data_IF_036742501383
#
_entry.id   IF_036742501383
#
_cell.length_a   1.000
_cell.length_b   1.000
_cell.length_c   1.000
_cell.angle_alpha   90.00
_cell.angle_beta   90.00
_cell.angle_gamma   90.00
#
_symmetry.space_group_name_H-M   'P 1'
#
loop_
_entity.id
_entity.type
_entity.pdbx_description
1 polymer ?
#
# COMPACT_ATOMS: atom_id res chain seq x y z
N UNK A 1 21.48 31.40 -2.09
CA UNK A 1 20.16 30.66 -1.24
C UNK A 1 20.90 29.96 -0.31
N UNK A 2 21.03 30.05 0.95
CA UNK A 2 21.47 28.81 1.82
C UNK A 2 20.48 28.66 2.49
N UNK A 3 19.54 27.22 2.40
CA UNK A 3 18.55 26.70 3.17
C UNK A 3 18.81 25.59 3.84
N UNK A 4 18.36 25.87 5.16
CA UNK A 4 18.42 24.84 6.17
C UNK A 4 19.42 23.31 6.15
N UNK A 5 20.69 23.54 6.22
CA UNK A 5 21.05 21.96 6.60
C UNK A 5 21.67 21.49 7.97
N UNK A 6 20.77 22.80 9.16
CA UNK A 6 21.91 22.81 10.53
C UNK A 6 21.09 21.52 11.53
N UNK A 7 21.76 20.98 12.04
CA UNK A 7 22.03 19.51 12.77
C UNK A 7 21.81 18.73 11.64
N UNK A 8 22.10 17.41 10.66
CA UNK A 8 22.69 16.04 10.00
C UNK A 8 23.47 16.16 11.25
N UNK A 9 22.97 14.64 12.01
CA UNK A 9 23.60 14.12 12.86
C UNK A 9 23.59 12.55 12.15
N UNK A 10 24.77 12.45 11.93
CA UNK A 10 25.44 11.01 11.35
C UNK A 10 25.52 9.85 12.54
N UNK A 11 25.18 8.86 12.80
CA UNK A 11 25.54 7.70 13.39
C UNK A 11 26.01 6.18 12.71
N UNK A 12 27.26 5.72 13.15
CA UNK A 12 27.13 4.47 12.04
C UNK A 12 27.02 3.58 13.09
N UNK A 13 26.32 2.85 12.49
CA UNK A 13 25.49 1.56 12.09
C UNK A 13 26.19 0.30 11.83
N UNK A 14 26.34 -1.23 12.76
CA UNK A 14 26.82 -1.97 12.30
C UNK A 14 25.91 -2.42 10.88
N UNK A 15 26.45 -2.82 10.01
CA UNK A 15 25.82 -3.06 8.76
C UNK A 15 24.57 -4.65 9.00
N UNK A 16 24.97 -5.67 9.74
CA UNK A 16 24.29 -6.49 9.99
C UNK A 16 23.52 -6.67 11.18
N UNK A 17 23.24 -5.64 11.38
CA UNK A 17 22.36 -5.18 12.66
C UNK A 17 21.08 -4.95 12.25
N UNK A 18 20.04 -4.76 12.49
CA UNK A 18 18.66 -4.42 11.96
C UNK A 18 18.32 -3.25 11.37
N UNK A 19 19.00 -2.02 12.37
CA UNK A 19 18.64 -1.04 11.27
C UNK A 19 20.20 -0.76 10.04
N UNK A 20 21.18 -1.12 10.35
CA UNK A 20 22.23 -1.63 9.32
C UNK A 20 21.44 -2.09 7.88
N UNK A 21 20.46 -3.15 8.15
CA UNK A 21 20.00 -3.80 7.33
C UNK A 21 18.60 -3.10 6.66
N UNK A 22 18.35 -2.45 7.27
CA UNK A 22 17.04 -1.43 6.62
C UNK A 22 17.71 -0.72 5.97
N UNK A 23 19.03 0.22 6.29
CA UNK A 23 19.53 1.99 6.24
C UNK A 23 19.55 2.22 4.90
N UNK A 24 20.34 0.97 3.85
CA UNK A 24 20.19 0.94 2.24
C UNK A 24 18.77 1.46 1.88
N UNK A 25 17.36 0.69 1.87
CA UNK A 25 16.29 1.19 1.87
C UNK A 25 15.55 2.39 2.43
N UNK A 26 16.18 2.95 3.47
CA UNK A 26 15.96 4.23 4.42
C UNK A 26 16.16 5.18 2.70
N UNK A 27 17.56 5.11 2.98
CA UNK A 27 18.39 5.77 1.91
C UNK A 27 17.70 6.23 0.76
N UNK A 28 17.18 4.73 -0.25
CA UNK A 28 16.80 4.80 -1.05
C UNK A 28 15.49 5.45 -1.53
N UNK A 29 14.52 5.23 -0.12
CA UNK A 29 13.39 5.44 -0.11
C UNK A 29 13.44 7.26 0.19
N UNK A 30 13.95 7.47 0.71
CA UNK A 30 14.21 9.11 1.16
C UNK A 30 14.51 9.66 -0.28
N UNK A 31 15.37 9.92 -0.95
CA UNK A 31 16.19 10.20 -2.42
C UNK A 31 14.93 10.18 -2.93
N UNK A 32 14.03 9.70 -3.22
CA UNK A 32 13.57 9.29 -4.33
C UNK A 32 11.88 10.32 -3.54
N UNK A 33 11.90 10.99 -2.49
CA UNK A 33 11.05 11.47 -2.32
C UNK A 33 10.48 13.07 -2.76
N UNK A 34 9.66 13.46 -3.63
CA UNK A 34 9.35 14.41 -4.26
C UNK A 34 9.78 15.83 -3.41
N UNK A 35 10.56 16.81 -3.82
CA UNK A 35 10.28 18.33 -3.22
C UNK A 35 8.63 18.95 -2.97
N UNK A 36 8.95 19.74 -1.66
CA UNK A 36 7.41 20.12 -1.40
C UNK A 36 6.53 20.88 -2.54
N UNK A 37 5.55 20.81 -2.92
CA UNK A 37 5.19 21.13 -4.23
C UNK A 37 5.02 20.73 -5.68
N UNK A 38 5.81 19.42 -5.30
CA UNK A 38 6.03 18.91 -6.60
C UNK A 38 5.67 17.20 -6.43
N UNK A 39 4.71 17.06 -6.02
CA UNK A 39 4.26 15.64 -5.26
C UNK A 39 3.79 14.74 -7.15
N UNK A 40 4.28 14.98 -7.96
CA UNK A 40 3.79 14.26 -9.17
C UNK A 40 5.15 13.45 -9.66
N UNK A 41 6.28 14.17 -9.38
CA UNK A 41 7.41 14.30 -10.22
C UNK A 41 8.28 13.58 -8.75
N UNK A 42 9.61 11.90 -9.61
CA UNK A 42 10.21 11.32 -8.81
C UNK A 42 11.67 12.63 -9.08
N UNK A 43 12.33 13.07 -8.17
CA UNK A 43 13.88 14.12 -8.46
C UNK A 43 14.50 12.98 -9.10
N UNK A 44 14.69 11.75 -8.54
CA UNK A 44 16.04 11.14 -9.09
C UNK A 44 15.51 10.65 -10.48
N UNK A 45 14.23 10.16 -10.57
CA UNK A 45 14.31 9.32 -12.08
C UNK A 45 13.70 10.30 -13.18
N UNK A 46 13.45 11.57 -12.92
CA UNK A 46 13.27 12.67 -13.79
C UNK A 46 12.35 12.40 -14.46
N UNK A 47 12.22 11.44 -15.42
CA UNK A 47 11.28 10.91 -16.23
C UNK A 47 9.87 10.37 -15.85
N UNK A 48 9.58 9.38 -14.49
CA UNK A 48 8.83 8.61 -14.18
C UNK A 48 7.98 9.83 -12.90
N UNK A 49 6.80 9.35 -12.94
CA UNK A 49 5.94 10.23 -11.94
C UNK A 49 6.02 9.49 -10.79
N UNK A 50 5.87 9.95 -9.86
CA UNK A 50 6.03 10.00 -8.08
C UNK A 50 4.44 9.08 -7.88
N UNK A 51 4.67 7.71 -7.24
CA UNK A 51 5.35 6.98 -6.71
C UNK A 51 6.79 5.63 -7.65
N UNK A 52 7.26 6.32 -7.95
CA UNK A 52 8.06 5.52 -8.83
C UNK A 52 8.36 4.02 -8.40
N UNK A 53 9.12 2.99 -9.54
CA UNK A 53 9.52 1.72 -9.02
C UNK A 53 10.40 1.79 -7.97
N UNK A 54 11.51 2.51 -8.01
CA UNK A 54 12.57 2.34 -7.13
C UNK A 54 11.63 2.60 -5.54
N UNK A 55 10.74 3.88 -5.65
CA UNK A 55 10.63 3.90 -4.10
C UNK A 55 9.64 2.99 -3.60
N UNK A 56 8.81 2.34 -4.54
CA UNK A 56 8.08 1.28 -4.43
C UNK A 56 8.73 -0.22 -3.55
N UNK A 57 10.00 -0.15 -4.54
CA UNK A 57 11.03 -1.53 -4.31
C UNK A 57 11.57 -1.31 -2.68
N UNK A 58 11.86 0.51 -2.40
CA UNK A 58 12.28 0.49 -0.73
C UNK A 58 11.52 0.36 0.16
N UNK A 59 10.55 0.97 -0.14
CA UNK A 59 8.78 0.58 0.40
C UNK A 59 8.61 -0.91 1.02
N UNK A 60 8.51 -1.50 0.06
CA UNK A 60 8.65 -3.08 0.16
C UNK A 60 9.56 -3.73 1.12
N UNK A 61 11.15 -3.32 0.90
CA UNK A 61 11.99 -3.67 1.75
C UNK A 61 12.48 -3.17 3.15
N UNK A 62 11.40 -1.78 3.29
CA UNK A 62 11.37 -1.44 4.27
C UNK A 62 10.01 -2.49 5.33
N UNK A 63 8.85 -2.76 4.42
CA UNK A 63 8.03 -3.43 5.20
C UNK A 63 8.28 -4.60 5.05
N UNK A 64 8.90 -5.35 4.74
CA UNK A 64 9.63 -7.08 5.13
C UNK A 64 10.94 -6.36 5.76
N UNK A 65 11.52 -5.44 6.39
CA UNK A 65 12.12 -5.29 7.72
C UNK A 65 11.43 -4.90 9.07
N UNK A 66 10.35 -4.83 8.72
CA UNK A 66 8.96 -4.44 9.43
C UNK A 66 9.01 -2.79 10.35
N UNK A 67 9.29 -2.24 8.90
CA UNK A 67 9.50 -0.60 9.14
C UNK A 67 8.17 0.29 8.25
N UNK A 68 6.80 0.95 9.07
CA UNK A 68 6.24 1.32 8.85
C UNK A 68 6.61 2.97 7.68
N UNK A 69 6.57 2.54 6.45
CA UNK A 69 6.94 3.30 5.43
C UNK A 69 6.30 4.77 5.81
N UNK A 70 4.95 4.60 6.75
CA UNK A 70 4.17 6.39 6.80
C UNK A 70 5.25 7.16 8.05
N UNK A 71 5.82 6.57 8.67
CA UNK A 71 6.97 7.19 9.48
C UNK A 71 7.79 7.73 8.87
N UNK A 72 8.66 7.10 7.54
CA UNK A 72 9.39 8.02 6.77
C UNK A 72 8.80 9.16 5.73
N UNK A 73 7.80 8.95 5.33
CA UNK A 73 7.24 9.71 4.23
C UNK A 73 6.93 10.78 4.79
N UNK A 74 6.80 12.28 4.12
CA UNK A 74 6.06 13.64 5.00
C UNK A 74 4.57 13.55 4.92
N UNK A 75 4.12 13.85 6.01
CA UNK A 75 2.53 13.59 5.93
C UNK A 75 1.89 14.44 4.59
N UNK A 76 2.47 15.52 3.90
CA UNK A 76 1.84 16.45 2.95
C UNK A 76 1.79 15.08 1.12
N UNK A 77 2.25 13.96 1.77
CA UNK A 77 2.47 12.84 0.62
C UNK A 77 1.39 11.57 1.22
N UNK A 78 1.11 11.88 2.41
CA UNK A 78 0.37 10.69 2.42
C UNK A 78 -1.20 10.44 1.53
N UNK A 79 -1.69 11.17 1.23
CA UNK A 79 -2.56 11.13 0.58
C UNK A 79 -2.67 10.56 -0.66
N UNK A 80 -1.34 10.69 -1.58
CA UNK A 80 -0.98 10.40 -2.84
C UNK A 80 -0.35 8.47 -2.59
N UNK A 81 0.07 8.37 -1.43
CA UNK A 81 0.09 6.74 -1.10
C UNK A 81 -0.93 5.95 -0.79
N UNK A 82 -1.77 6.93 0.29
CA UNK A 82 -3.20 6.25 0.64
C UNK A 82 -4.25 7.04 0.71
N UNK A 83 -4.75 7.05 -0.73
CA UNK A 83 -5.99 7.59 -1.31
C UNK A 83 -7.19 6.99 -0.38
N UNK A 84 -8.30 8.22 -0.01
CA UNK A 84 -9.09 7.70 0.86
C UNK A 84 -10.14 6.69 0.20
N UNK A 85 -10.22 5.57 1.02
CA UNK A 85 -10.77 4.76 0.09
C UNK A 85 -12.62 5.21 0.09
N UNK A 86 -12.86 5.49 -0.49
CA UNK A 86 -13.97 6.24 -0.64
C UNK A 86 -15.13 4.79 0.08
N UNK A 87 -15.76 4.97 1.47
CA UNK A 87 -16.85 3.94 1.49
C UNK A 87 -17.99 3.58 0.82
N UNK A 88 -17.84 2.03 0.77
CA UNK A 88 -18.46 1.56 -0.30
C UNK A 88 -19.70 1.98 -0.25
N UNK A 89 -20.82 2.06 -1.34
CA UNK A 89 -21.78 3.01 -1.82
C UNK A 89 -22.67 2.05 -0.29
N UNK A 90 -23.32 2.87 0.55
CA UNK A 90 -24.61 2.27 0.93
C UNK A 90 -25.46 1.49 0.74
N UNK A 91 -25.85 0.09 1.33
CA UNK A 91 -26.43 -0.61 0.67
C UNK A 91 -28.12 0.25 0.03
N UNK A 92 -28.00 0.57 -1.48
CA UNK A 92 -29.45 0.93 -1.28
C UNK A 92 -30.42 0.06 -1.27
N UNK A 93 -31.43 0.78 -0.41
CA UNK A 93 -32.36 -0.37 0.67
C UNK A 93 -33.23 -0.43 -0.59
N UNK A 94 -33.62 -1.25 -1.71
CA UNK A 94 -34.12 -2.02 -2.43
C UNK A 94 -35.61 -1.78 -2.18
N UNK A 95 -36.50 -0.44 -2.07
CA UNK A 95 -37.84 0.03 -1.92
C UNK A 95 -38.24 -0.96 -3.44
N UNK A 96 -39.22 -2.33 -2.70
CA UNK A 96 -40.27 -2.37 -3.86
C UNK A 96 -39.56 -3.54 -5.37
N UNK A 97 -39.74 -4.40 -5.42
CA UNK A 97 -39.72 -5.54 -6.87
C UNK A 97 -40.16 -6.61 -6.20
N UNK A 98 -40.90 -6.92 -5.50
CA UNK A 98 -41.74 -8.64 -5.84
C UNK A 98 -42.01 -8.90 -7.30
N UNK A 99 -41.48 -9.81 -7.82
CA UNK A 99 -41.62 -10.68 -8.76
C UNK A 99 -41.53 -12.14 -7.87
N UNK A 100 -42.63 -12.88 -7.77
CA UNK A 100 -42.65 -14.26 -7.52
C UNK A 100 -42.21 -14.99 -8.73
N UNK A 101 -41.42 -15.28 -8.83
CA UNK A 101 -41.22 -16.18 -9.96
C UNK A 101 -41.53 -17.88 -9.20
N UNK A 102 -42.30 -18.40 -9.55
CA UNK A 102 -42.56 -19.48 -9.54
C UNK A 102 -41.90 -20.58 -10.40
N UNK A 103 -40.69 -22.00 -9.47
CA UNK A 103 -40.15 -22.67 -9.93
C UNK A 103 -41.29 -24.19 -10.20
N UNK A 104 -41.31 -24.52 -11.60
CA UNK A 104 -42.14 -26.02 -11.53
C UNK A 104 -41.21 -27.16 -10.63
N UNK A 105 -41.96 -27.76 -10.57
CA UNK A 105 -41.99 -29.22 -9.60
C UNK A 105 -40.83 -30.11 -10.53
N UNK A 106 -40.31 -30.66 -10.12
CA UNK A 106 -39.55 -31.87 -10.40
C UNK A 106 -38.97 -32.80 -9.15
N UNK A 107 -39.60 -34.21 -9.34
CA UNK A 107 -39.34 -35.00 -7.96
C UNK A 107 -37.96 -35.72 -7.59
N UNK A 108 -37.94 -35.99 -6.49
CA UNK A 108 -36.27 -36.20 -5.82
C UNK A 108 -35.90 -37.88 -6.52
N UNK A 109 -34.69 -38.13 -7.04
CA UNK A 109 -34.40 -39.35 -6.81
C UNK A 109 -33.48 -39.84 -6.07
N UNK A 110 -32.81 -41.10 -5.29
CA UNK A 110 -32.79 -41.25 -4.40
C UNK A 110 -31.28 -41.38 -3.95
N UNK A 111 -30.84 -40.90 -2.52
CA UNK A 111 -29.49 -41.41 -2.19
C UNK A 111 -28.73 -43.04 -2.23
N UNK A 112 -27.75 -43.06 -2.39
CA UNK A 112 -27.24 -44.44 -2.22
C UNK A 112 -25.95 -43.92 -1.44
N UNK A 113 -25.77 -44.31 -0.45
CA UNK A 113 -25.10 -44.31 0.56
C UNK A 113 -23.91 -45.80 0.21
N UNK A 114 -22.91 -45.25 0.05
CA UNK A 114 -21.83 -46.62 -0.09
C UNK A 114 -20.62 -46.28 1.18
N UNK A 115 -20.56 -46.96 1.83
CA UNK A 115 -19.64 -47.33 3.31
C UNK A 115 -19.02 -48.36 3.08
N UNK A 116 -17.82 -48.89 2.87
CA UNK A 116 -16.72 -50.01 2.82
C UNK A 116 -15.12 -49.78 1.58
N UNK A 117 -14.10 -49.81 2.48
CA UNK A 117 -13.51 -50.23 3.74
C UNK A 117 -12.43 -50.03 3.73
#
# INVERSE_FOLDING_TARGET
MAGLWRDAVARMVDVDSPLGRVGVAVDELAAHLPMPGTQTRCPLCSTMTWPCASFLDAARHLHDGGVPVGLLVPLDLHPVLWPPTASAPAPVTAVGGSTTSTPPAVHPAPVRESWAG
#
